data_IF_828603163753
#
_entry.id   IF_828603163753
#
_cell.length_a   1.000
_cell.length_b   1.000
_cell.length_c   1.000
_cell.angle_alpha   90.00
_cell.angle_beta   90.00
_cell.angle_gamma   90.00
#
_symmetry.space_group_name_H-M   'P 1'
#
loop_
_entity.id
_entity.type
_entity.pdbx_description
1 polymer ?
#
# COMPACT_ATOMS: atom_id res chain seq x y z
N UNK A 1 12.21 -23.82 -33.50
CA UNK A 1 10.75 -23.60 -32.66
C UNK A 1 11.00 -22.23 -31.90
N UNK A 2 10.03 -21.55 -32.28
CA UNK A 2 9.72 -20.30 -31.69
C UNK A 2 8.46 -20.61 -30.36
N UNK A 3 9.36 -20.02 -29.32
CA UNK A 3 8.29 -20.25 -28.15
C UNK A 3 7.25 -19.51 -28.03
N UNK A 4 5.78 -20.43 -28.01
CA UNK A 4 5.26 -19.48 -27.52
C UNK A 4 4.63 -18.39 -26.19
N UNK A 5 4.16 -16.63 -27.10
CA UNK A 5 4.46 -16.11 -25.76
C UNK A 5 2.85 -15.91 -25.62
N UNK A 6 2.82 -16.31 -24.14
CA UNK A 6 1.49 -16.37 -23.21
C UNK A 6 0.82 -15.16 -23.11
N UNK A 7 -0.20 -15.43 -23.73
CA UNK A 7 -1.52 -14.49 -24.42
C UNK A 7 -1.86 -14.01 -22.87
N UNK A 8 -1.33 -12.73 -22.61
CA UNK A 8 -1.48 -12.16 -21.31
C UNK A 8 -3.67 -11.75 -21.61
N UNK A 9 -4.52 -12.78 -21.28
CA UNK A 9 -6.16 -12.26 -21.65
C UNK A 9 -6.65 -11.19 -21.36
N UNK A 10 -6.15 -10.25 -22.00
CA UNK A 10 -7.41 -8.79 -22.17
C UNK A 10 -8.65 -8.96 -21.62
N UNK A 11 -9.05 -8.47 -20.46
CA UNK A 11 -10.65 -8.21 -20.12
C UNK A 11 -11.62 -8.15 -21.38
N UNK A 12 -12.10 -8.72 -21.64
CA UNK A 12 -13.05 -8.83 -22.97
C UNK A 12 -13.73 -7.74 -22.63
N UNK A 13 -14.38 -6.19 -23.28
CA UNK A 13 -14.81 -5.52 -22.54
C UNK A 13 -16.29 -5.48 -21.92
N UNK A 14 -16.84 -6.36 -22.86
CA UNK A 14 -18.33 -6.68 -22.27
C UNK A 14 -18.10 -8.13 -21.54
N UNK A 15 -17.78 -8.51 -21.14
CA UNK A 15 -18.00 -9.82 -19.82
C UNK A 15 -18.31 -9.10 -18.45
N UNK A 16 -19.44 -9.90 -17.78
CA UNK A 16 -19.27 -9.75 -16.61
C UNK A 16 -18.19 -9.53 -15.41
N UNK A 17 -18.13 -8.55 -14.91
CA UNK A 17 -17.46 -7.96 -13.74
C UNK A 17 -16.71 -9.21 -12.67
N UNK A 18 -17.89 -10.10 -12.38
CA UNK A 18 -17.66 -11.49 -11.67
C UNK A 18 -16.89 -12.55 -12.37
N UNK A 19 -16.87 -12.51 -13.70
CA UNK A 19 -15.77 -13.28 -14.90
C UNK A 19 -14.47 -13.06 -15.06
N UNK A 20 -14.76 -11.40 -14.59
CA UNK A 20 -13.51 -10.92 -15.25
C UNK A 20 -12.33 -10.94 -13.94
N UNK A 21 -13.04 -11.22 -12.78
CA UNK A 21 -12.33 -10.72 -11.73
C UNK A 21 -10.85 -11.96 -11.52
N UNK A 22 -11.22 -13.23 -12.01
CA UNK A 22 -9.63 -14.00 -11.88
C UNK A 22 -9.30 -13.79 -12.62
N UNK A 23 -9.01 -12.54 -13.88
CA UNK A 23 -8.06 -12.56 -14.82
C UNK A 23 -7.48 -11.47 -14.57
N UNK A 24 -7.69 -10.28 -13.88
CA UNK A 24 -6.84 -9.56 -12.93
C UNK A 24 -5.96 -10.18 -11.74
N UNK A 25 -7.11 -11.08 -11.28
CA UNK A 25 -6.73 -11.68 -9.96
C UNK A 25 -5.12 -12.41 -9.88
N UNK A 26 -5.66 -13.31 -10.91
CA UNK A 26 -4.69 -14.31 -11.13
C UNK A 26 -2.89 -13.94 -11.40
N UNK A 27 -2.75 -12.75 -12.07
CA UNK A 27 -1.43 -12.73 -12.54
C UNK A 27 -0.75 -11.90 -11.31
N UNK A 28 -1.32 -11.43 -10.65
CA UNK A 28 -0.94 -10.55 -9.21
C UNK A 28 -0.98 -11.61 -8.08
N UNK A 29 -1.21 -13.02 -7.88
CA UNK A 29 -1.61 -13.51 -6.94
C UNK A 29 0.05 -14.59 -7.23
N UNK A 30 -0.02 -15.14 -9.18
CA UNK A 30 1.43 -15.54 -9.45
C UNK A 30 2.67 -14.73 -8.98
N UNK A 31 2.52 -13.14 -9.35
CA UNK A 31 3.53 -12.00 -9.41
C UNK A 31 3.83 -12.00 -7.52
N UNK A 32 2.94 -12.36 -6.49
CA UNK A 32 3.15 -12.25 -5.70
C UNK A 32 3.84 -13.57 -4.83
N UNK A 33 3.39 -14.82 -5.29
CA UNK A 33 3.97 -16.00 -5.20
C UNK A 33 5.73 -16.03 -5.15
N UNK A 34 5.88 -15.72 -6.70
CA UNK A 34 7.43 -15.81 -6.92
C UNK A 34 8.27 -14.36 -6.30
N UNK A 35 7.57 -13.56 -5.78
CA UNK A 35 8.17 -12.55 -5.07
C UNK A 35 8.50 -13.08 -3.32
N UNK A 36 7.53 -13.98 -3.04
CA UNK A 36 7.68 -14.44 -1.62
C UNK A 36 8.13 -15.74 -1.67
N UNK A 37 8.20 -16.51 -2.76
CA UNK A 37 9.69 -17.54 -2.72
C UNK A 37 10.72 -16.78 -3.40
N UNK A 38 11.12 -15.63 -3.84
CA UNK A 38 12.03 -14.83 -3.63
C UNK A 38 12.60 -14.58 -2.43
N UNK A 39 12.20 -14.21 -1.76
CA UNK A 39 12.69 -13.60 -0.45
C UNK A 39 13.18 -15.06 0.85
N UNK A 40 12.61 -16.05 0.17
CA UNK A 40 13.17 -17.48 0.73
C UNK A 40 14.89 -17.62 0.43
N UNK A 41 15.03 -16.76 -0.53
CA UNK A 41 16.53 -17.19 -1.09
C UNK A 41 17.56 -16.12 -1.54
N UNK A 42 16.70 -14.76 -1.14
CA UNK A 42 17.26 -13.57 -0.44
C UNK A 42 16.23 -12.66 0.08
N UNK A 43 16.44 -12.51 0.88
CA UNK A 43 15.84 -11.81 2.04
C UNK A 43 16.08 -10.34 1.82
N UNK A 44 16.59 -9.78 0.49
CA UNK A 44 17.33 -8.05 0.30
C UNK A 44 16.00 -7.55 0.84
N UNK A 45 16.25 -6.32 0.81
CA UNK A 45 15.09 -5.24 1.54
C UNK A 45 14.57 -4.35 0.11
N UNK A 46 15.07 -5.25 -1.11
CA UNK A 46 14.68 -4.88 -2.41
C UNK A 46 13.50 -5.68 -2.21
N UNK A 47 13.47 -7.07 -2.42
CA UNK A 47 12.72 -8.23 -2.49
C UNK A 47 11.60 -7.97 -1.62
N UNK A 48 12.37 -7.85 -0.43
CA UNK A 48 10.90 -7.29 0.77
C UNK A 48 9.74 -6.51 0.19
N UNK A 49 10.50 -5.15 -0.36
CA UNK A 49 9.82 -3.86 -0.94
C UNK A 49 8.98 -4.57 -2.11
N UNK A 50 9.43 -5.31 -2.79
CA UNK A 50 8.62 -5.58 -3.68
C UNK A 50 7.33 -6.88 -3.61
N UNK A 51 7.30 -7.71 -2.61
CA UNK A 51 6.88 -8.29 -2.20
C UNK A 51 5.80 -7.56 -1.63
N UNK A 52 5.88 -6.42 -0.61
CA UNK A 52 5.14 -5.63 0.38
C UNK A 52 4.29 -4.88 -0.94
N UNK A 53 4.93 -4.37 -2.18
CA UNK A 53 4.23 -3.18 -3.27
C UNK A 53 3.00 -4.67 -3.78
N UNK A 54 3.41 -5.36 -3.69
CA UNK A 54 2.30 -6.77 -4.82
C UNK A 54 1.49 -7.00 -3.68
N UNK A 55 1.87 -7.39 -2.48
CA UNK A 55 0.41 -8.01 -1.55
C UNK A 55 -0.42 -6.83 -0.92
N UNK A 56 0.34 -5.21 -1.00
CA UNK A 56 -0.53 -4.16 -1.12
C UNK A 56 -1.89 -4.03 -2.87
N UNK A 57 -1.11 -4.13 -3.54
CA UNK A 57 -1.80 -4.42 -4.69
C UNK A 57 -3.17 -5.03 -4.84
N UNK A 58 -3.00 -6.93 -4.40
CA UNK A 58 -3.81 -7.77 -4.28
C UNK A 58 -5.00 -7.05 -3.16
N UNK A 59 -4.11 -6.57 -2.14
CA UNK A 59 -5.47 -5.75 -1.32
C UNK A 59 -6.28 -4.90 -1.79
N UNK A 60 -5.61 -3.95 -2.91
CA UNK A 60 -6.32 -3.18 -3.46
C UNK A 60 -7.26 -3.36 -4.36
N UNK A 61 -7.00 -4.78 -4.92
CA UNK A 61 -8.32 -5.39 -5.85
C UNK A 61 -9.16 -5.89 -5.40
N UNK A 62 -9.19 -6.90 -4.02
CA UNK A 62 -10.04 -6.99 -3.57
C UNK A 62 -10.77 -6.26 -2.43
N UNK A 63 -10.23 -4.65 -2.46
CA UNK A 63 -10.85 -3.24 -2.43
C UNK A 63 -12.00 -3.21 -4.01
N UNK A 64 -11.52 -3.18 -4.92
CA UNK A 64 -11.72 -2.61 -6.08
C UNK A 64 -12.87 -3.72 -6.31
N UNK A 65 -13.09 -4.74 -6.39
CA UNK A 65 -13.89 -5.97 -6.37
C UNK A 65 -15.00 -6.34 -5.40
N UNK A 66 -14.72 -5.18 -3.78
CA UNK A 66 -15.73 -5.58 -2.98
C UNK A 66 -16.85 -5.48 -2.97
N UNK A 67 -18.08 -4.32 -3.65
CA UNK A 67 -19.63 -4.58 -4.18
C UNK A 67 -19.41 -5.65 -4.39
N UNK A 68 -19.28 -6.85 -5.21
CA UNK A 68 -19.59 -8.18 -5.62
C UNK A 68 -19.00 -9.30 -4.51
N UNK A 69 -18.12 -8.96 -3.47
CA UNK A 69 -17.98 -9.74 -2.62
C UNK A 69 -18.32 -10.08 -1.72
N UNK A 70 -18.05 -11.42 -1.10
CA UNK A 70 -18.86 -11.47 0.22
C UNK A 70 -18.17 -10.31 1.70
N UNK A 71 -19.00 -9.65 2.27
CA UNK A 71 -18.53 -8.91 3.42
C UNK A 71 -17.45 -9.39 4.18
N UNK A 72 -17.59 -10.81 4.49
CA UNK A 72 -16.54 -11.10 5.85
C UNK A 72 -15.86 -11.94 5.20
N UNK A 73 -15.75 -12.87 3.51
CA UNK A 73 -14.79 -13.38 2.72
C UNK A 73 -14.19 -11.97 2.78
N UNK A 74 -14.62 -11.27 1.99
CA UNK A 74 -13.17 -9.83 1.60
C UNK A 74 -12.85 -9.20 3.02
N UNK A 75 -13.41 -9.14 3.98
CA UNK A 75 -12.94 -8.28 5.29
C UNK A 75 -11.57 -9.21 5.73
N UNK A 76 -11.88 -10.62 5.69
CA UNK A 76 -10.86 -11.64 5.89
C UNK A 76 -9.88 -11.30 5.19
N UNK A 77 -10.15 -11.70 3.84
CA UNK A 77 -8.73 -11.63 2.90
C UNK A 77 -7.79 -10.27 2.69
N UNK A 78 -8.70 -9.28 2.82
CA UNK A 78 -7.85 -8.03 3.17
C UNK A 78 -7.21 -7.77 4.30
N UNK A 79 -7.31 -8.15 5.39
CA UNK A 79 -6.56 -8.40 7.12
C UNK A 79 -5.49 -9.31 6.29
N UNK A 80 -5.63 -10.40 5.98
CA UNK A 80 -4.38 -11.67 5.49
C UNK A 80 -3.27 -10.71 4.51
N UNK A 81 -3.82 -10.11 3.42
CA UNK A 81 -3.38 -9.68 2.60
C UNK A 81 -2.11 -8.01 3.31
N UNK A 82 -3.09 -7.47 4.77
CA UNK A 82 -2.39 -6.55 5.27
C UNK A 82 -1.49 -6.56 6.27
N UNK A 83 -1.50 -8.34 6.97
CA UNK A 83 -0.31 -8.46 7.58
C UNK A 83 0.29 -8.94 6.94
N UNK A 84 0.86 -9.89 5.97
CA UNK A 84 1.69 -10.25 4.88
C UNK A 84 2.42 -9.09 4.62
N UNK A 85 1.68 -7.80 4.12
CA UNK A 85 2.12 -6.77 3.44
C UNK A 85 2.74 -6.18 4.54
N UNK A 86 2.43 -5.89 5.93
CA UNK A 86 3.20 -5.39 7.39
C UNK A 86 4.33 -5.98 7.64
N UNK A 87 4.65 -7.38 7.60
CA UNK A 87 5.36 -8.41 7.76
C UNK A 87 6.47 -7.87 6.82
N UNK A 88 6.62 -8.19 5.82
CA UNK A 88 7.56 -7.58 4.25
C UNK A 88 7.60 -5.63 4.57
N UNK A 89 7.38 -5.69 5.31
CA UNK A 89 7.34 -3.93 5.25
C UNK A 89 7.72 -3.42 6.73
N UNK A 90 7.99 -4.02 7.91
CA UNK A 90 8.82 -3.76 9.21
C UNK A 90 10.34 -2.95 8.33
N UNK A 91 10.83 -3.52 8.10
CA UNK A 91 12.54 -3.42 7.87
C UNK A 91 12.19 -1.82 7.22
N UNK A 92 11.64 -1.70 6.29
CA UNK A 92 11.19 -0.38 5.55
C UNK A 92 11.00 1.12 6.65
N UNK A 93 10.37 0.71 7.65
CA UNK A 93 10.01 1.59 8.64
C UNK A 93 11.69 1.90 9.13
N UNK A 94 12.13 1.24 9.46
CA UNK A 94 13.92 1.52 9.92
C UNK A 94 14.54 2.08 8.96
N UNK A 95 14.63 1.57 7.74
CA UNK A 95 15.12 2.68 6.55
C UNK A 95 15.16 4.19 6.40
N UNK A 96 13.71 4.00 6.25
CA UNK A 96 13.41 5.61 6.83
C UNK A 96 13.62 6.48 7.73
N UNK A 97 13.41 5.50 8.89
CA UNK A 97 13.79 6.60 10.24
C UNK A 97 15.57 6.35 10.08
N UNK A 98 16.21 5.57 9.81
CA UNK A 98 18.04 5.60 9.89
C UNK A 98 17.99 6.91 8.14
N UNK A 99 17.55 6.96 6.94
CA UNK A 99 18.07 7.71 5.85
C UNK A 99 17.55 9.07 6.92
N UNK A 100 16.67 9.03 7.15
CA UNK A 100 15.85 10.43 7.81
C UNK A 100 16.97 10.83 8.53
N UNK A 101 17.61 10.34 9.89
CA UNK A 101 18.39 10.58 10.86
C UNK A 101 19.82 10.92 10.35
N UNK A 102 19.93 10.48 9.40
CA UNK A 102 21.41 10.55 8.75
C UNK A 102 21.21 12.12 8.14
N UNK A 103 20.29 12.84 8.25
CA UNK A 103 20.10 14.43 7.67
C UNK A 103 20.35 15.07 9.04
N UNK A 104 20.07 14.50 9.82
CA UNK A 104 20.37 15.75 11.34
C UNK A 104 21.70 15.84 11.63
N UNK A 105 22.43 16.99 11.64
CA UNK A 105 23.62 17.45 11.73
C UNK A 105 23.92 16.89 12.83
N UNK A 106 24.94 16.05 13.30
CA UNK A 106 25.75 15.50 14.61
C UNK A 106 24.87 14.67 15.52
N UNK A 107 23.73 15.41 15.87
CA UNK A 107 23.34 14.56 17.16
C UNK A 107 22.52 13.30 16.72
N UNK A 108 22.19 12.88 15.60
CA UNK A 108 21.81 11.18 15.59
C UNK A 108 22.96 9.81 15.36
N UNK A 109 24.14 10.50 15.67
CA UNK A 109 25.32 9.64 15.50
C UNK A 109 25.10 8.64 15.73
N UNK A 110 25.35 8.52 17.42
CA UNK A 110 25.73 7.95 18.56
C UNK A 110 24.10 6.96 18.43
N UNK A 111 22.74 7.47 17.79
CA UNK A 111 22.04 6.19 17.04
C UNK A 111 21.88 5.29 16.66
N UNK A 112 22.60 5.28 15.43
CA UNK A 112 22.93 4.54 14.40
C UNK A 112 23.42 3.31 14.82
N UNK A 113 24.04 2.92 15.39
CA UNK A 113 24.76 1.26 15.42
C UNK A 113 23.64 0.57 16.66
N UNK A 114 22.72 1.29 17.08
CA UNK A 114 21.21 0.69 17.29
C UNK A 114 20.00 0.44 16.69
N UNK A 115 20.13 1.72 16.07
CA UNK A 115 19.56 1.81 14.54
C UNK A 115 19.54 0.59 14.02
N UNK A 116 20.79 0.40 13.33
CA UNK A 116 21.18 -0.54 12.50
C UNK A 116 21.26 -2.22 13.23
N UNK A 117 21.36 -2.17 14.49
CA UNK A 117 20.52 -3.58 15.09
C UNK A 117 19.14 -3.94 14.79
N UNK A 118 18.42 -2.92 15.69
CA UNK A 118 17.19 -3.21 15.77
C UNK A 118 16.73 -2.96 13.87
N UNK A 119 17.15 -2.93 12.97
CA UNK A 119 16.91 -2.56 11.47
C UNK A 119 16.84 -4.31 11.38
N UNK A 120 18.40 -4.73 11.41
CA UNK A 120 18.98 -6.22 11.53
C UNK A 120 17.71 -7.11 11.85
N UNK A 121 17.24 -6.70 13.48
CA UNK A 121 16.41 -7.78 14.04
C UNK A 121 15.15 -8.19 13.64
N UNK A 122 14.34 -6.82 12.83
CA UNK A 122 13.51 -6.57 12.37
C UNK A 122 13.36 -7.59 10.72
N UNK A 123 14.75 -7.40 10.51
CA UNK A 123 14.52 -8.40 9.50
C UNK A 123 14.57 -9.31 9.39
N UNK A 124 15.28 -9.89 10.38
CA UNK A 124 15.12 -11.35 10.75
C UNK A 124 14.03 -12.08 11.22
N UNK A 125 12.88 -11.05 11.79
CA UNK A 125 11.76 -11.47 11.95
C UNK A 125 10.57 -11.34 11.34
N UNK A 126 10.44 -10.20 10.06
CA UNK A 126 10.04 -10.39 8.81
C UNK A 126 10.16 -11.38 7.97
N UNK A 127 11.46 -11.89 8.17
CA UNK A 127 11.80 -13.37 7.14
C UNK A 127 10.97 -14.53 7.54
N UNK A 128 11.16 -14.77 8.77
CA UNK A 128 10.84 -15.58 9.63
C UNK A 128 9.30 -15.77 9.51
N UNK A 129 8.21 -14.60 9.83
CA UNK A 129 7.16 -14.53 9.85
C UNK A 129 6.18 -14.80 8.51
N UNK A 130 7.06 -14.41 6.99
CA UNK A 130 6.96 -14.60 5.70
C UNK A 130 7.33 -16.12 5.39
N UNK A 131 8.22 -16.93 5.89
CA UNK A 131 8.21 -18.45 5.74
C UNK A 131 7.56 -19.04 6.59
N UNK A 132 6.93 -18.76 7.78
CA UNK A 132 5.88 -19.79 8.43
C UNK A 132 4.66 -19.29 7.75
N UNK A 133 3.79 -18.06 6.88
CA UNK A 133 2.97 -17.84 6.70
C UNK A 133 2.30 -18.64 5.58
N UNK A 134 3.25 -19.81 5.02
CA UNK A 134 2.65 -20.49 3.77
C UNK A 134 2.02 -19.52 2.72
N UNK A 135 2.32 -18.37 2.12
CA UNK A 135 2.23 -17.62 1.73
C UNK A 135 1.62 -17.97 -0.02
N UNK A 136 2.31 -18.79 -0.14
CA UNK A 136 1.84 -19.56 -1.81
C UNK A 136 0.18 -20.32 -1.35
N UNK A 137 -0.01 -20.86 -0.80
CA UNK A 137 -1.34 -22.02 -0.36
C UNK A 137 -2.22 -20.48 0.04
N UNK A 138 -2.20 -19.72 0.98
CA UNK A 138 -2.72 -18.98 1.16
C UNK A 138 -3.55 -17.93 -0.19
N UNK A 139 -2.47 -17.60 -0.75
CA UNK A 139 -3.09 -16.49 -1.75
C UNK A 139 -3.72 -17.47 -3.20
N UNK A 140 -3.18 -18.87 -3.12
CA UNK A 140 -3.95 -19.51 -4.47
C UNK A 140 -5.31 -20.00 -3.78
N UNK A 141 -5.32 -20.34 -2.42
CA UNK A 141 -6.86 -20.47 -1.50
C UNK A 141 -7.78 -18.93 -1.63
N UNK A 142 -7.38 -17.99 -1.18
CA UNK A 142 -8.11 -17.04 -1.74
C UNK A 142 -8.57 -16.54 -2.80
N UNK A 143 -7.57 -17.03 -4.14
CA UNK A 143 -8.45 -17.00 -5.29
C UNK A 143 -9.06 -18.15 -5.56
N UNK A 144 -8.74 -18.92 -5.41
CA UNK A 144 -10.02 -20.17 -5.77
C UNK A 144 -11.05 -19.91 -4.94
N UNK A 145 -11.55 -19.92 -3.75
CA UNK A 145 -12.30 -19.44 -3.28
C UNK A 145 -13.14 -18.10 -3.73
N UNK A 146 -12.22 -17.07 -3.91
CA UNK A 146 -13.24 -16.15 -4.30
C UNK A 146 -13.50 -16.03 -5.65
N UNK A 147 -13.02 -16.71 -6.89
CA UNK A 147 -13.37 -17.24 -7.80
C UNK A 147 -14.64 -17.95 -7.84
N UNK A 148 -14.65 -19.11 -7.23
CA UNK A 148 -15.74 -20.11 -7.13
C UNK A 148 -17.25 -19.73 -6.56
N UNK A 149 -16.54 -18.38 -5.70
CA UNK A 149 -18.02 -17.66 -5.12
C UNK A 149 -18.80 -16.75 -6.05
N UNK A 150 -17.63 -15.71 -6.66
CA UNK A 150 -18.01 -15.10 -8.11
C UNK A 150 -18.80 -15.53 -8.99
N UNK A 151 -18.38 -16.94 -9.22
CA UNK A 151 -19.25 -17.96 -10.44
C UNK A 151 -20.38 -18.09 -9.75
N UNK A 152 -20.82 -18.83 -9.16
CA UNK A 152 -21.63 -19.24 -8.30
C UNK A 152 -22.67 -18.31 -8.44
N UNK A 153 -22.23 -16.93 -8.56
CA UNK A 153 -23.36 -15.77 -8.03
C UNK A 153 -24.49 -15.74 -9.60
N UNK A 154 -25.55 -16.23 -9.28
CA UNK A 154 -26.21 -15.59 -10.80
C UNK A 154 -27.08 -15.22 -10.78
N UNK A 155 -27.35 -13.88 -9.93
CA UNK A 155 -28.36 -12.65 -10.22
C UNK A 155 -27.31 -11.50 -10.24
N UNK A 156 -27.91 -10.84 -11.12
CA UNK A 156 -26.95 -9.93 -12.08
C UNK A 156 -25.78 -9.58 -12.62
N UNK A 157 -24.94 -10.04 -13.63
CA UNK A 157 -24.03 -9.70 -14.47
C UNK A 157 -23.83 -8.53 -14.89
N UNK A 158 -23.50 -7.69 -13.76
CA UNK A 158 -23.41 -5.84 -14.10
C UNK A 158 -22.05 -6.31 -14.85
N UNK A 159 -21.79 -5.45 -16.54
CA UNK A 159 -20.80 -5.69 -17.15
C UNK A 159 -19.41 -4.45 -16.92
N UNK A 160 -18.37 -5.63 -17.17
CA UNK A 160 -17.30 -4.59 -16.80
C UNK A 160 -17.09 -3.22 -16.19
N UNK A 161 -17.45 -2.99 -17.64
CA UNK A 161 -17.08 -1.39 -18.18
C UNK A 161 -18.27 -0.62 -17.33
N UNK A 162 -19.47 -1.05 -16.73
CA UNK A 162 -20.42 -0.43 -15.82
C UNK A 162 -19.90 -0.47 -14.58
N UNK A 163 -19.70 -1.44 -14.21
CA UNK A 163 -18.67 -1.55 -12.82
C UNK A 163 -17.88 -1.06 -12.16
N UNK A 164 -16.67 -0.76 -13.62
CA UNK A 164 -15.88 0.08 -13.48
C UNK A 164 -15.74 1.47 -13.30
N UNK A 165 -16.68 2.35 -14.26
CA UNK A 165 -17.11 3.69 -13.99
C UNK A 165 -17.76 3.66 -12.95
N UNK A 166 -18.99 3.00 -12.38
CA UNK A 166 -19.19 3.20 -10.74
C UNK A 166 -18.51 3.57 -9.83
N UNK A 167 -17.17 2.34 -9.85
CA UNK A 167 -16.18 2.30 -8.72
C UNK A 167 -15.33 3.29 -8.89
N UNK A 168 -14.58 3.98 -9.92
CA UNK A 168 -14.15 5.18 -10.49
C UNK A 168 -15.06 6.46 -9.85
N UNK A 169 -15.87 6.58 -10.16
CA UNK A 169 -16.88 7.68 -9.90
C UNK A 169 -17.15 7.82 -8.52
N UNK A 170 -17.51 6.65 -7.66
CA UNK A 170 -17.50 6.80 -6.45
C UNK A 170 -16.51 7.10 -5.22
N UNK A 171 -14.96 6.12 -6.25
CA UNK A 171 -13.96 7.12 -5.94
C UNK A 171 -13.47 8.32 -5.75
N UNK A 172 -13.98 8.90 -7.03
CA UNK A 172 -13.26 10.55 -7.21
C UNK A 172 -14.43 11.13 -6.02
N UNK A 173 -15.67 10.79 -5.74
CA UNK A 173 -16.43 11.64 -5.04
C UNK A 173 -15.99 11.78 -3.32
N UNK A 174 -15.52 10.60 -3.31
CA UNK A 174 -15.02 9.93 -2.15
C UNK A 174 -14.19 11.10 -1.55
N UNK A 175 -12.60 11.29 -2.77
CA UNK A 175 -11.75 11.95 -2.61
C UNK A 175 -12.20 13.42 -2.42
N UNK A 176 -13.27 13.88 -3.19
CA UNK A 176 -13.78 15.12 -3.14
C UNK A 176 -13.70 15.92 -1.84
N UNK A 177 -14.55 14.80 -1.05
CA UNK A 177 -15.47 15.11 -0.23
C UNK A 177 -14.13 15.00 1.11
N UNK A 178 -13.38 14.16 1.24
CA UNK A 178 -11.88 13.94 1.93
C UNK A 178 -11.35 15.31 1.84
N UNK A 179 -10.38 15.82 0.48
CA UNK A 179 -10.04 17.31 0.04
C UNK A 179 -10.54 18.00 0.78
N UNK A 180 -12.16 18.14 0.45
CA UNK A 180 -13.12 19.34 1.34
C UNK A 180 -12.73 19.47 2.57
N UNK A 181 -12.72 18.67 3.49
CA UNK A 181 -12.72 18.66 4.75
C UNK A 181 -11.11 18.79 5.17
N UNK A 182 -10.53 18.05 4.25
CA UNK A 182 -9.07 18.52 4.80
C UNK A 182 -8.34 20.03 4.63
N UNK A 183 -9.05 20.90 3.48
CA UNK A 183 -9.20 22.13 3.74
C UNK A 183 -9.58 22.98 4.69
N UNK A 184 -10.33 22.71 5.40
CA UNK A 184 -11.23 23.21 6.28
C UNK A 184 -10.43 22.46 7.50
N UNK A 185 -9.54 21.61 7.50
CA UNK A 185 -8.89 21.08 8.73
C UNK A 185 -7.87 21.96 9.35
N UNK A 186 -7.91 21.87 10.87
CA UNK A 186 -6.71 22.44 11.83
C UNK A 186 -5.51 21.76 10.95
N UNK A 187 -4.18 22.77 10.69
CA UNK A 187 -3.01 21.77 10.43
C UNK A 187 -2.41 20.98 10.90
N UNK A 188 -3.36 21.13 12.78
CA UNK A 188 -2.50 19.82 13.35
C UNK A 188 -3.41 18.62 13.16
N UNK A 189 -4.39 18.82 12.26
CA UNK A 189 -5.13 17.73 12.18
C UNK A 189 -4.61 16.42 11.22
N UNK A 190 -3.67 15.63 11.34
CA UNK A 190 -3.11 14.78 10.36
C UNK A 190 -4.00 13.62 10.35
N UNK A 191 -5.01 13.51 10.72
CA UNK A 191 -6.01 12.15 10.07
C UNK A 191 -6.72 12.93 8.87
N UNK A 192 -7.03 13.93 8.82
CA UNK A 192 -8.03 14.27 7.55
C UNK A 192 -7.09 14.42 6.20
N UNK A 193 -5.58 14.72 6.20
CA UNK A 193 -4.95 14.73 5.46
C UNK A 193 -4.45 13.06 4.91
N UNK A 194 -3.74 11.90 5.99
CA UNK A 194 -4.68 10.64 5.79
C UNK A 194 -4.92 10.69 5.28
N UNK A 195 -6.46 11.04 4.90
CA UNK A 195 -7.30 10.11 4.73
C UNK A 195 -7.87 10.95 2.81
N UNK A 196 -7.08 11.94 2.68
CA UNK A 196 -7.21 12.69 0.97
C UNK A 196 -5.90 11.04 0.90
N UNK A 197 -4.85 11.07 1.67
CA UNK A 197 -4.06 9.98 1.08
C UNK A 197 -4.01 8.44 0.55
N UNK A 198 -5.04 8.25 1.71
CA UNK A 198 -5.56 6.60 1.06
C UNK A 198 -6.57 6.59 0.19
N UNK A 199 -7.63 7.85 -0.02
CA UNK A 199 -8.83 7.94 -1.15
C UNK A 199 -7.75 8.28 -2.71
N UNK A 200 -6.99 8.72 -2.50
CA UNK A 200 -6.26 8.95 -3.79
C UNK A 200 -5.34 7.87 -4.07
N UNK A 201 -4.91 7.10 -3.22
CA UNK A 201 -4.11 5.87 -3.33
C UNK A 201 -5.30 4.55 -4.11
N UNK A 202 -6.72 4.68 -3.62
CA UNK A 202 -7.45 3.71 -4.06
C UNK A 202 -7.92 4.49 -4.98
N UNK A 203 -8.44 5.46 -5.67
CA UNK A 203 -8.62 6.23 -7.33
C UNK A 203 -7.28 5.45 -7.70
N UNK A 204 -6.21 6.36 -7.24
CA UNK A 204 -5.47 5.23 -8.44
C UNK A 204 -4.95 4.04 -8.92
N UNK A 205 -5.39 3.21 -8.11
CA UNK A 205 -5.38 1.54 -8.26
C UNK A 205 -6.94 1.47 -8.99
N UNK A 206 -7.35 2.24 -8.80
CA UNK A 206 -9.02 2.01 -9.67
C UNK A 206 -8.44 2.57 -11.45
N UNK A 207 -7.71 3.57 -11.22
CA UNK A 207 -7.30 3.67 -12.69
C UNK A 207 -6.19 2.78 -13.05
N UNK A 208 -5.29 2.47 -12.65
CA UNK A 208 -4.56 1.35 -12.57
C UNK A 208 -4.60 -0.25 -13.21
N UNK A 209 -6.26 -1.01 -12.67
CA UNK A 209 -6.95 -1.71 -13.15
C UNK A 209 -7.96 -1.52 -14.24
N UNK A 210 -8.80 -0.30 -13.73
CA UNK A 210 -10.26 -0.29 -14.85
C UNK A 210 -9.69 0.50 -15.89
N UNK A 211 -8.65 1.60 -16.17
CA UNK A 211 -8.08 2.04 -16.81
C UNK A 211 -8.39 1.83 -18.00
N UNK A 212 -7.89 0.73 -18.78
CA UNK A 212 -8.12 -0.40 -19.99
C UNK A 212 -9.22 -0.30 -20.48
N UNK A 213 -10.26 -1.18 -19.83
CA UNK A 213 -11.34 -1.24 -19.86
C UNK A 213 -12.48 0.21 -20.45
N UNK A 214 -12.31 0.92 -19.82
CA UNK A 214 -12.60 2.19 -20.15
C UNK A 214 -12.38 2.97 -21.08
N UNK A 215 -11.11 2.93 -21.65
CA UNK A 215 -10.76 3.64 -22.95
C UNK A 215 -10.31 4.97 -22.84
N UNK A 216 -10.62 5.53 -21.77
CA UNK A 216 -10.38 7.01 -21.20
C UNK A 216 -9.10 6.96 -20.87
N UNK A 217 -8.24 8.37 -21.10
CA UNK A 217 -7.41 9.10 -20.32
C UNK A 217 -7.18 9.79 -19.32
N UNK A 218 -7.06 8.86 -17.91
CA UNK A 218 -6.85 9.78 -16.54
C UNK A 218 -5.65 10.18 -16.56
N UNK A 219 -5.14 10.52 -17.48
CA UNK A 219 -3.18 10.93 -16.98
C UNK A 219 -2.93 12.26 -16.29
N UNK A 220 -3.83 13.03 -16.07
CA UNK A 220 -4.37 14.60 -15.72
C UNK A 220 -4.59 14.37 -14.56
N UNK A 221 -5.59 13.57 -14.01
CA UNK A 221 -6.01 13.12 -12.56
C UNK A 221 -4.78 12.35 -12.12
N UNK A 222 -4.10 11.40 -12.76
CA UNK A 222 -3.06 10.87 -12.48
C UNK A 222 -1.99 11.25 -11.99
N UNK A 223 -1.16 12.32 -12.76
CA UNK A 223 -0.40 13.14 -12.64
C UNK A 223 -0.40 13.97 -11.19
N UNK A 224 -1.59 14.34 -10.98
CA UNK A 224 -2.41 15.48 -9.95
C UNK A 224 -1.71 14.38 -8.56
N UNK A 225 -2.72 13.11 -8.79
CA UNK A 225 -2.78 12.25 -7.42
C UNK A 225 -1.38 12.38 -6.85
N UNK A 226 -0.53 11.63 -8.01
CA UNK A 226 1.26 11.65 -7.76
C UNK A 226 1.60 12.76 -6.94
N UNK A 227 1.46 13.53 -7.49
CA UNK A 227 1.96 15.11 -6.45
C UNK A 227 1.69 15.56 -5.21
N UNK A 228 0.36 14.99 -5.21
CA UNK A 228 -0.69 14.65 -3.68
C UNK A 228 0.24 13.74 -2.85
N UNK A 229 0.25 12.42 -3.18
CA UNK A 229 0.66 11.47 -2.89
C UNK A 229 2.29 10.93 -2.25
N UNK A 230 2.97 11.79 -3.54
CA UNK A 230 4.86 12.19 -3.11
C UNK A 230 4.50 13.08 -2.13
N UNK A 231 3.97 14.41 -1.82
CA UNK A 231 4.11 15.06 -0.71
C UNK A 231 3.58 14.60 1.25
N UNK A 232 1.99 13.67 0.80
CA UNK A 232 1.56 13.23 2.07
C UNK A 232 2.38 11.88 2.05
N UNK A 233 2.88 11.13 1.33
CA UNK A 233 3.93 10.09 1.34
C UNK A 233 5.05 10.40 2.52
N UNK A 234 6.33 11.58 1.71
CA UNK A 234 6.84 11.69 3.25
C UNK A 234 6.71 12.53 4.15
N UNK A 235 5.24 13.01 4.57
CA UNK A 235 4.36 13.64 5.74
C UNK A 235 4.51 11.98 6.62
N UNK A 236 3.63 11.32 6.19
CA UNK A 236 3.51 10.11 6.71
C UNK A 236 5.09 9.34 6.64
N UNK A 237 5.94 9.26 6.29
CA UNK A 237 7.20 8.55 6.52
C UNK A 237 7.65 9.27 7.56
N UNK A 238 7.50 10.59 7.88
CA UNK A 238 8.07 11.34 8.85
C UNK A 238 7.41 10.69 10.19
N UNK A 239 5.99 10.75 10.18
CA UNK A 239 4.97 10.18 11.63
C UNK A 239 5.38 8.75 11.59
N UNK A 240 5.77 7.89 10.99
CA UNK A 240 6.06 6.95 10.83
C UNK A 240 7.06 6.53 12.03
N UNK A 241 8.22 7.51 11.34
CA UNK A 241 9.39 7.10 12.08
C UNK A 241 9.94 7.90 13.68
N UNK A 242 8.63 8.61 13.86
CA UNK A 242 8.59 9.50 15.16
C UNK A 242 8.21 8.58 16.12
N UNK A 243 6.75 7.73 15.46
CA UNK A 243 6.26 6.64 16.36
C UNK A 243 7.31 5.31 16.31
N UNK A 244 7.45 5.01 15.18
CA UNK A 244 8.91 4.25 15.52
C UNK A 244 9.96 4.61 16.22
N UNK A 245 10.70 5.61 16.60
CA UNK A 245 11.42 5.91 17.43
C UNK A 245 11.47 5.99 18.60
N UNK A 246 9.76 6.52 18.77
CA UNK A 246 9.11 6.50 20.12
C UNK A 246 9.17 5.24 21.23
N UNK A 247 8.04 4.37 20.32
CA UNK A 247 8.21 2.95 20.47
C UNK A 247 9.58 1.74 20.78
N UNK A 248 10.52 2.49 20.32
CA UNK A 248 11.96 1.72 20.35
C UNK A 248 12.67 3.04 21.90
N UNK A 249 12.43 3.90 22.24
CA UNK A 249 13.22 4.95 22.71
C UNK A 249 14.25 4.42 23.77
N UNK A 250 13.33 3.61 24.77
CA UNK A 250 14.35 2.76 25.72
C UNK A 250 15.19 1.68 25.82
N UNK A 251 15.18 1.07 24.16
CA UNK A 251 16.05 0.31 23.97
C UNK A 251 17.39 0.87 22.93
N UNK A 252 17.15 2.04 22.43
CA UNK A 252 17.95 2.48 21.52
C UNK A 252 19.11 3.61 22.07
N UNK A 253 18.60 4.51 23.15
CA UNK A 253 19.52 5.08 23.40
C UNK A 253 18.93 5.93 24.59
N UNK A 254 20.24 6.65 25.68
CA UNK A 254 19.99 7.80 26.76
C UNK A 254 18.59 8.58 26.02
N UNK A 255 17.61 9.21 27.24
CA UNK A 255 16.89 10.41 27.01
C UNK A 255 17.25 11.37 26.19
N UNK A 256 18.01 11.49 26.48
CA UNK A 256 18.78 13.14 25.78
C UNK A 256 19.12 12.97 24.08
N UNK A 257 19.53 12.10 23.87
CA UNK A 257 19.88 11.65 22.45
C UNK A 257 18.48 11.34 21.53
N UNK A 258 17.37 10.47 22.23
CA UNK A 258 16.19 10.04 21.82
C UNK A 258 15.31 11.74 21.56
N UNK A 259 15.44 12.27 22.95
CA UNK A 259 14.53 13.76 22.43
C UNK A 259 14.93 14.95 21.63
N UNK A 260 16.41 14.85 21.36
CA UNK A 260 17.55 15.57 20.29
C UNK A 260 16.45 15.16 19.13
N UNK A 261 16.57 13.91 18.73
CA UNK A 261 16.22 13.54 17.32
C UNK A 261 14.88 13.60 17.08
N UNK A 262 13.73 13.42 17.99
CA UNK A 262 12.00 13.31 17.95
C UNK A 262 11.99 14.93 17.84
N UNK A 263 12.88 15.68 18.52
CA UNK A 263 12.67 17.41 18.52
C UNK A 263 12.95 17.87 16.74
N UNK A 264 13.58 16.78 16.13
CA UNK A 264 14.26 17.62 14.86
C UNK A 264 13.02 16.88 14.03
N UNK A 265 12.78 15.37 14.36
CA UNK A 265 11.77 15.00 13.51
C UNK A 265 9.97 15.91 13.55
N UNK A 266 9.92 16.45 14.72
CA UNK A 266 8.57 17.15 14.80
C UNK A 266 9.03 18.53 14.03
N UNK A 267 9.73 18.91 13.69
CA UNK A 267 10.07 20.15 12.99
C UNK A 267 9.90 20.17 11.74
N UNK A 268 10.56 18.97 11.27
CA UNK A 268 10.66 18.49 9.88
C UNK A 268 8.80 17.54 9.51
N UNK A 269 8.23 17.49 10.67
CA UNK A 269 6.73 16.99 9.98
C UNK A 269 6.40 17.99 9.95
N UNK A 270 6.61 19.31 10.86
CA UNK A 270 5.81 20.59 11.06
C UNK A 270 5.52 20.97 9.54
N UNK A 271 7.23 21.07 8.57
CA UNK A 271 7.81 21.34 7.55
C UNK A 271 6.94 20.74 6.40
N UNK A 272 6.86 19.19 6.63
CA UNK A 272 6.12 18.79 5.81
C UNK A 272 4.77 18.63 5.44
N UNK A 273 4.30 18.85 6.30
CA UNK A 273 2.52 19.37 6.77
C UNK A 273 2.28 20.48 6.19
N UNK A 274 2.76 21.67 6.10
CA UNK A 274 2.74 22.70 5.42
C UNK A 274 2.34 22.58 4.34
N UNK A 275 3.76 22.28 3.55
CA UNK A 275 3.79 22.07 2.32
C UNK A 275 2.84 20.71 1.59
N UNK A 276 2.33 19.92 2.34
CA UNK A 276 1.47 19.40 1.92
C UNK A 276 0.04 19.71 1.82
N UNK A 277 -0.50 20.69 2.75
CA UNK A 277 -1.36 21.56 2.78
C UNK A 277 -1.76 22.59 1.87
N UNK A 278 -0.44 23.44 1.30
CA UNK A 278 -0.19 24.03 0.22
C UNK A 278 -0.74 23.45 -0.94
N UNK A 279 -1.12 21.95 -1.33
CA UNK A 279 -1.54 21.01 -2.21
C UNK A 279 -2.86 20.99 -2.30
N UNK A 280 -3.56 20.98 -1.08
CA UNK A 280 -4.85 21.11 -1.14
C UNK A 280 -5.47 22.88 -1.45
N UNK A 281 -5.26 23.92 -0.95
CA UNK A 281 -5.34 24.57 -1.46
C UNK A 281 -5.77 25.58 -2.91
#
# INVERSE_FOLDING_TARGET
MKQDSATVNEPVEDEPAQRAFTSYAAPLVDEAIRLANGVHGDASPEALHKLRVSLRRLRSLWWAFAPLLDKGENSWQRAVYKFLATAAGKTRDWDILIALLRQQDGGAQALMPKLEQARRDTLATSRETLLNADVKHLLRDALATTSAQLHATHDSAIALRKFAARRIGASERSLKKRIKRARHAKRSNYAAFHDVRKAGKKLRYLFEFFGPVLKTSHKRTLKRLKKIQKRFGMLNDTVASETLLRDNAASLADADHIEAALGWLDRKRKRRLRAASELLG
#
